data_IF_995663560105
#
_entry.id   IF_995663560105
#
_cell.length_a   1.000
_cell.length_b   1.000
_cell.length_c   1.000
_cell.angle_alpha   90.00
_cell.angle_beta   90.00
_cell.angle_gamma   90.00
#
_symmetry.space_group_name_H-M   'P 1'
#
loop_
_entity.id
_entity.type
_entity.pdbx_description
1 polymer ?
#
# COMPACT_ATOMS: atom_id res chain seq x y z
N UNK A 1 -24.37 -14.45 -11.72
CA UNK A 1 -24.91 -12.67 -11.94
C UNK A 1 -26.47 -12.99 -12.77
N UNK A 2 -27.29 -12.91 -12.13
CA UNK A 2 -29.08 -12.68 -12.71
C UNK A 2 -28.85 -11.68 -13.73
N UNK A 3 -27.66 -11.00 -13.88
CA UNK A 3 -28.53 -9.60 -14.62
C UNK A 3 -28.71 -8.14 -13.83
N UNK A 4 -29.38 -8.31 -12.52
CA UNK A 4 -30.17 -7.68 -12.07
C UNK A 4 -29.73 -6.26 -11.23
N UNK A 5 -27.81 -6.20 -11.61
CA UNK A 5 -26.95 -4.88 -10.82
C UNK A 5 -26.80 -4.62 -9.50
N UNK A 6 -27.47 -6.00 -8.98
CA UNK A 6 -27.47 -5.99 -6.89
C UNK A 6 -26.80 -7.36 -6.88
N UNK A 7 -26.48 -7.57 -5.63
CA UNK A 7 -25.96 -8.33 -5.13
C UNK A 7 -26.10 -8.99 -3.65
N UNK A 8 -26.93 -10.11 -3.65
CA UNK A 8 -27.95 -10.47 -2.77
C UNK A 8 -26.37 -11.45 -2.01
N UNK A 9 -26.82 -11.98 -0.64
CA UNK A 9 -26.14 -12.57 -0.17
C UNK A 9 -25.81 -13.85 -0.34
N UNK A 10 -26.46 -14.81 -1.21
CA UNK A 10 -26.47 -15.61 -1.89
C UNK A 10 -25.52 -15.96 -2.89
N UNK A 11 -25.28 -14.54 -3.49
CA UNK A 11 -24.80 -14.45 -4.96
C UNK A 11 -23.11 -14.23 -4.35
N UNK A 12 -23.01 -13.92 -3.40
CA UNK A 12 -21.26 -13.74 -3.26
C UNK A 12 -20.90 -15.50 -2.95
N UNK A 13 -19.60 -15.33 -4.04
CA UNK A 13 -19.19 -16.41 -3.79
C UNK A 13 -18.41 -17.03 -2.57
N UNK A 14 -17.56 -18.32 -2.42
CA UNK A 14 -16.54 -18.64 -1.97
C UNK A 14 -15.12 -18.28 -1.79
N UNK A 15 -14.93 -17.34 -3.15
CA UNK A 15 -13.81 -16.88 -3.38
C UNK A 15 -14.04 -15.28 -3.62
N UNK A 16 -15.11 -14.60 -3.27
CA UNK A 16 -15.35 -13.07 -2.90
C UNK A 16 -14.16 -12.39 -2.26
N UNK A 17 -13.25 -11.83 -2.45
CA UNK A 17 -12.88 -10.89 -1.91
C UNK A 17 -12.42 -9.46 -2.62
N UNK A 18 -12.18 -8.32 -1.69
CA UNK A 18 -11.48 -7.40 -2.65
C UNK A 18 -10.30 -7.39 -3.16
N UNK A 19 -9.64 -7.20 -4.34
CA UNK A 19 -9.03 -6.95 -4.84
C UNK A 19 -8.10 -5.96 -4.86
N UNK A 20 -6.63 -6.31 -4.43
CA UNK A 20 -5.74 -5.40 -3.90
C UNK A 20 -4.73 -5.14 -5.44
N UNK A 21 -4.68 -6.09 -6.35
CA UNK A 21 -3.59 -6.53 -7.57
C UNK A 21 -4.37 -6.88 -8.44
N UNK A 22 -5.54 -6.19 -9.12
CA UNK A 22 -6.44 -6.91 -10.05
C UNK A 22 -5.66 -7.70 -11.19
N UNK A 23 -4.24 -6.88 -11.36
CA UNK A 23 -3.99 -7.59 -12.72
C UNK A 23 -3.07 -9.23 -12.42
N UNK A 24 -3.29 -9.66 -11.30
CA UNK A 24 -3.16 -10.90 -11.06
C UNK A 24 -4.19 -11.63 -11.46
N UNK A 25 -3.83 -13.11 -11.89
CA UNK A 25 -4.63 -13.89 -11.31
C UNK A 25 -5.83 -14.07 -9.68
N UNK A 26 -6.71 -14.79 -10.11
CA UNK A 26 -7.72 -14.67 -8.52
C UNK A 26 -7.01 -15.51 -7.57
N UNK A 27 -6.56 -17.23 -8.36
CA UNK A 27 -5.98 -17.55 -7.52
C UNK A 27 -4.29 -17.34 -6.59
N UNK A 28 -3.92 -16.04 -7.64
CA UNK A 28 -2.90 -16.04 -7.00
C UNK A 28 -2.86 -14.85 -4.91
N UNK A 29 -1.82 -15.69 -4.88
CA UNK A 29 -1.68 -15.15 -3.51
C UNK A 29 -1.98 -13.94 -2.68
N UNK A 30 -1.44 -12.59 -3.91
CA UNK A 30 -1.21 -11.30 -3.74
C UNK A 30 -2.32 -10.64 -4.90
N UNK A 31 -3.23 -11.67 -5.18
CA UNK A 31 -4.78 -11.09 -5.85
C UNK A 31 -5.58 -9.94 -4.89
N UNK A 32 -5.77 -10.49 -3.61
CA UNK A 32 -7.00 -9.89 -2.87
C UNK A 32 -6.78 -9.70 -1.47
N UNK A 33 -7.09 -9.37 -0.68
CA UNK A 33 -7.07 -9.75 0.92
C UNK A 33 -7.38 -10.86 0.90
N UNK A 34 -6.17 -11.51 1.85
CA UNK A 34 -6.04 -12.66 2.21
C UNK A 34 -7.50 -13.72 2.82
N UNK A 35 -8.13 -14.77 2.45
CA UNK A 35 -9.14 -15.16 2.81
C UNK A 35 -8.42 -16.37 4.06
N UNK A 36 -8.98 -16.09 5.25
CA UNK A 36 -9.05 -17.25 6.25
C UNK A 36 -8.98 -18.93 5.54
N UNK A 37 -8.35 -19.82 6.30
CA UNK A 37 -8.22 -21.13 5.50
C UNK A 37 -9.51 -21.92 5.94
N UNK A 38 -9.98 -21.70 7.02
CA UNK A 38 -10.95 -22.30 7.39
C UNK A 38 -12.19 -21.70 6.73
N UNK A 39 -13.20 -22.81 5.49
CA UNK A 39 -14.56 -22.39 5.13
C UNK A 39 -15.32 -21.62 5.58
N UNK A 40 -15.49 -22.19 7.12
CA UNK A 40 -17.11 -21.50 7.69
C UNK A 40 -16.35 -19.72 8.58
N UNK A 41 -15.04 -19.90 8.42
CA UNK A 41 -14.30 -18.65 9.21
C UNK A 41 -14.37 -17.35 7.61
N UNK A 42 -13.89 -18.10 6.55
CA UNK A 42 -14.39 -17.66 5.06
C UNK A 42 -15.79 -16.59 4.80
N UNK A 43 -16.59 -17.82 5.17
CA UNK A 43 -18.00 -17.25 5.09
C UNK A 43 -18.76 -16.43 5.88
N UNK A 44 -17.77 -16.68 7.22
CA UNK A 44 -18.43 -15.66 8.43
C UNK A 44 -17.97 -14.40 8.04
N UNK A 45 -16.83 -14.03 7.73
CA UNK A 45 -16.28 -12.93 6.70
C UNK A 45 -16.84 -12.81 5.38
N UNK A 46 -17.19 -13.05 4.87
CA UNK A 46 -18.30 -12.41 3.78
C UNK A 46 -19.61 -12.06 4.22
N UNK A 47 -20.17 -12.32 5.16
CA UNK A 47 -21.41 -12.06 5.69
C UNK A 47 -21.06 -11.28 6.50
N UNK A 48 -20.56 -11.06 7.44
CA UNK A 48 -19.73 -9.30 8.08
C UNK A 48 -19.45 -8.85 7.03
N UNK A 49 -18.84 -8.92 5.79
CA UNK A 49 -18.38 -8.02 5.30
C UNK A 49 -19.39 -7.18 4.25
N UNK A 50 -20.46 -8.30 4.33
CA UNK A 50 -21.86 -7.58 3.48
C UNK A 50 -22.63 -7.09 4.10
N UNK A 51 -22.98 -7.39 5.56
CA UNK A 51 -23.69 -6.71 6.65
C UNK A 51 -23.52 -5.09 6.39
N UNK A 52 -21.75 -5.41 6.42
CA UNK A 52 -20.90 -3.84 7.23
C UNK A 52 -21.32 -2.92 5.79
N UNK A 53 -21.87 -3.07 4.46
CA UNK A 53 -22.11 -2.51 3.46
C UNK A 53 -23.23 -2.42 2.94
N UNK A 54 -24.44 -3.50 3.59
CA UNK A 54 -25.89 -3.02 2.96
C UNK A 54 -25.87 -2.24 4.25
N UNK A 55 -26.09 -1.10 4.17
CA UNK A 55 -26.36 0.22 5.09
C UNK A 55 -27.93 0.50 5.20
N UNK A 56 -28.80 0.00 4.41
CA UNK A 56 -30.41 0.23 4.27
C UNK A 56 -30.72 -1.40 5.44
N UNK A 57 -30.06 -2.41 5.55
CA UNK A 57 -30.49 -3.64 5.75
C UNK A 57 -31.35 -4.36 5.16
N UNK A 58 -31.71 -4.01 3.44
CA UNK A 58 -32.57 -4.83 2.89
C UNK A 58 -32.37 -6.11 2.31
N UNK A 59 -31.23 -6.60 2.56
CA UNK A 59 -30.20 -7.83 2.43
C UNK A 59 -29.88 -8.11 0.93
N UNK A 60 -29.70 -7.10 0.05
CA UNK A 60 -29.14 -6.58 -1.31
C UNK A 60 -28.06 -5.48 -1.35
N UNK A 61 -26.96 -5.83 -1.90
CA UNK A 61 -26.23 -4.74 -2.02
C UNK A 61 -26.43 -4.32 -3.38
N UNK A 62 -26.98 -2.89 -3.74
CA UNK A 62 -26.93 -1.80 -4.23
C UNK A 62 -25.67 -1.80 -5.32
N UNK A 63 -26.14 -1.01 -6.56
CA UNK A 63 -24.72 -0.55 -7.51
C UNK A 63 -24.08 1.01 -6.46
N UNK A 64 -25.34 1.16 -5.91
CA UNK A 64 -25.23 3.09 -5.24
C UNK A 64 -24.65 2.86 -3.95
N UNK A 65 -24.58 1.67 -2.92
CA UNK A 65 -24.30 1.65 -1.42
C UNK A 65 -22.69 0.88 -2.53
N UNK A 66 -22.72 0.45 -3.03
CA UNK A 66 -20.99 -0.40 -3.46
C UNK A 66 -20.45 0.97 -3.78
N UNK A 67 -20.91 1.80 -4.38
CA UNK A 67 -20.51 3.06 -5.40
C UNK A 67 -19.93 3.92 -4.04
N UNK A 68 -21.07 4.77 -3.22
CA UNK A 68 -20.82 5.36 -1.98
C UNK A 68 -19.74 5.11 -1.35
N UNK A 69 -19.59 3.32 -0.64
CA UNK A 69 -18.68 3.41 -0.20
C UNK A 69 -17.40 3.14 -0.68
N UNK A 70 -17.60 2.99 -1.88
CA UNK A 70 -16.12 3.16 -2.99
C UNK A 70 -15.66 4.69 -2.78
N UNK A 71 -16.08 5.58 -3.07
CA UNK A 71 -16.44 7.40 -2.45
C UNK A 71 -15.56 7.84 -1.48
N UNK A 72 -15.56 7.15 -0.37
CA UNK A 72 -15.41 7.56 0.92
C UNK A 72 -13.87 7.44 1.07
N UNK A 73 -13.35 6.21 0.17
CA UNK A 73 -11.41 5.75 0.16
C UNK A 73 -10.83 6.17 -1.12
N UNK A 74 -11.61 6.37 -1.96
CA UNK A 74 -11.31 6.40 -3.51
C UNK A 74 -10.46 8.30 -3.71
N UNK A 75 -10.26 8.53 -2.69
CA UNK A 75 -9.11 9.71 -3.55
C UNK A 75 -8.75 9.08 -4.96
N UNK A 76 -8.19 10.00 -5.47
CA UNK A 76 -7.46 9.09 -6.56
C UNK A 76 -6.07 9.09 -6.25
N UNK A 77 -5.13 8.27 -5.91
CA UNK A 77 -3.42 8.63 -5.44
C UNK A 77 -2.80 9.51 -6.20
N UNK A 78 -1.76 10.69 -5.96
CA UNK A 78 -1.02 11.48 -5.90
C UNK A 78 -0.41 12.07 -5.42
N UNK A 79 1.02 11.92 -6.01
CA UNK A 79 2.06 12.32 -5.86
C UNK A 79 2.36 13.56 -6.80
N UNK A 80 2.54 14.52 -6.11
CA UNK A 80 2.54 15.61 -6.81
C UNK A 80 4.07 16.68 -5.88
N UNK A 81 4.48 17.45 -6.82
CA UNK A 81 5.68 18.47 -6.38
C UNK A 81 5.10 19.77 -6.60
N UNK A 82 4.83 20.31 -5.66
CA UNK A 82 4.59 21.63 -5.21
C UNK A 82 5.73 22.95 -5.26
N UNK A 83 5.98 23.95 -5.84
CA UNK A 83 6.92 25.01 -5.44
C UNK A 83 6.14 25.88 -4.38
N UNK A 84 7.08 26.03 -3.58
CA UNK A 84 6.84 27.36 -2.35
C UNK A 84 6.69 28.56 -2.32
N UNK A 85 6.07 29.16 -1.97
CA UNK A 85 5.93 30.89 -2.24
C UNK A 85 4.25 30.80 -2.98
N UNK A 86 3.34 31.82 -3.59
CA UNK A 86 2.40 32.12 -3.88
C UNK A 86 1.29 32.65 -2.80
N UNK A 87 0.39 32.96 -2.73
CA UNK A 87 -0.89 33.18 -1.97
C UNK A 87 -2.08 32.83 -2.44
N UNK A 88 -3.16 32.49 -2.16
CA UNK A 88 -4.61 31.95 -2.10
C UNK A 88 -4.31 30.65 -2.68
N UNK A 89 -4.95 30.61 -4.03
CA UNK A 89 -4.96 29.03 -4.04
C UNK A 89 -3.88 29.02 -5.60
N UNK A 90 -3.07 28.71 -5.04
CA UNK A 90 -1.73 27.70 -5.67
C UNK A 90 -1.98 26.22 -6.55
N UNK A 91 -2.91 25.79 -6.88
CA UNK A 91 -3.13 24.42 -7.42
C UNK A 91 -2.98 24.34 -8.79
N UNK A 92 -3.25 25.09 -9.48
CA UNK A 92 -2.80 25.62 -10.74
C UNK A 92 -1.73 25.99 -10.91
N UNK A 93 -0.98 26.90 -10.67
CA UNK A 93 0.49 27.87 -10.38
C UNK A 93 1.84 27.30 -9.85
N UNK A 94 1.58 26.50 -9.11
CA UNK A 94 2.85 26.19 -8.17
C UNK A 94 2.89 24.66 -8.40
N UNK A 95 1.90 23.90 -9.11
CA UNK A 95 2.38 22.22 -9.58
C UNK A 95 3.46 22.42 -10.36
N UNK A 96 4.69 21.87 -10.06
CA UNK A 96 5.94 21.30 -11.12
C UNK A 96 5.34 20.07 -12.14
N UNK A 97 5.04 19.42 -11.30
CA UNK A 97 4.39 18.10 -11.71
C UNK A 97 3.46 17.20 -10.96
N UNK A 98 2.98 15.86 -11.72
CA UNK A 98 1.88 14.87 -10.54
C UNK A 98 2.56 13.69 -11.25
N UNK A 99 2.22 12.61 -10.44
CA UNK A 99 1.92 11.19 -10.94
C UNK A 99 0.96 10.62 -10.02
N UNK A 100 0.37 9.97 -10.99
CA UNK A 100 -0.69 9.09 -10.22
C UNK A 100 -0.64 7.49 -10.27
N UNK A 101 0.36 7.10 -10.43
CA UNK A 101 0.93 5.28 -10.70
C UNK A 101 2.19 5.00 -9.22
N UNK A 102 1.76 4.19 -8.62
CA UNK A 102 2.08 3.52 -7.97
C UNK A 102 2.60 4.26 -6.92
N UNK A 103 1.45 4.81 -6.18
CA UNK A 103 1.49 5.84 -5.21
C UNK A 103 1.03 5.12 -3.75
N UNK A 104 1.75 5.19 -2.79
CA UNK A 104 1.36 4.45 -1.35
C UNK A 104 0.19 5.71 -0.41
N UNK A 105 -0.20 4.46 -0.04
CA UNK A 105 -1.98 5.29 0.77
C UNK A 105 -1.31 5.56 2.02
N UNK A 106 -0.37 5.07 2.61
CA UNK A 106 0.01 5.52 4.00
C UNK A 106 1.89 5.71 3.96
N UNK A 107 1.84 4.74 3.56
CA UNK A 107 3.79 5.24 3.90
C UNK A 107 3.87 6.66 3.00
N UNK A 108 5.02 7.65 3.60
CA UNK A 108 5.59 8.82 3.23
C UNK A 108 6.59 8.70 2.52
N UNK A 109 6.81 9.47 1.11
CA UNK A 109 7.87 9.26 0.24
C UNK A 109 9.67 9.76 0.85
N UNK A 110 10.18 9.48 0.69
CA UNK A 110 11.61 9.53 1.00
C UNK A 110 12.15 10.27 -0.15
N UNK A 111 13.05 11.77 0.41
CA UNK A 111 13.73 12.28 -1.08
C UNK A 111 15.15 11.77 -0.65
N UNK A 112 16.38 11.47 -1.86
CA UNK A 112 17.62 11.28 -1.92
C UNK A 112 17.90 11.54 -2.99
N UNK A 113 19.36 12.73 -3.00
CA UNK A 113 19.60 13.26 -4.06
C UNK A 113 19.00 12.99 -5.77
N UNK A 114 17.79 14.34 -5.76
CA UNK A 114 17.13 13.89 -7.00
C UNK A 114 16.13 12.64 -7.08
N UNK A 115 16.29 11.94 -6.62
CA UNK A 115 14.88 10.96 -6.57
C UNK A 115 13.91 10.91 -5.31
N UNK A 116 12.85 10.59 -5.44
CA UNK A 116 12.07 9.68 -4.33
C UNK A 116 11.44 8.92 -4.58
N UNK A 117 12.01 8.18 -3.30
CA UNK A 117 11.97 6.33 -3.46
C UNK A 117 10.42 6.56 -2.70
N UNK A 118 9.10 5.65 -3.01
CA UNK A 118 7.48 5.16 -2.79
C UNK A 118 8.17 3.70 -2.24
N UNK A 119 7.18 3.55 -1.27
CA UNK A 119 6.69 1.83 -1.11
C UNK A 119 5.31 2.02 -1.17
N UNK A 120 4.54 0.71 -1.59
CA UNK A 120 3.12 0.76 -1.24
C UNK A 120 3.00 -1.03 -0.99
N UNK A 121 1.71 -1.83 -0.61
CA UNK A 121 1.15 -2.26 -0.06
C UNK A 121 1.22 -3.74 -1.50
N UNK A 122 1.90 -4.65 -1.05
CA UNK A 122 2.53 -5.88 -2.36
C UNK A 122 3.65 -5.30 -2.25
N UNK A 123 4.87 -4.77 -1.76
CA UNK A 123 5.94 -4.89 -1.45
C UNK A 123 6.38 -4.02 -3.29
N UNK A 124 5.53 -3.19 -3.93
CA UNK A 124 6.01 -2.23 -5.26
C UNK A 124 6.51 -0.86 -4.29
N UNK A 125 7.78 -1.06 -5.04
CA UNK A 125 8.61 -0.31 -4.62
C UNK A 125 8.83 0.59 -6.15
N UNK A 126 8.69 1.93 -5.96
CA UNK A 126 9.22 3.31 -7.04
C UNK A 126 10.02 4.04 -6.98
N UNK A 127 10.69 4.75 -8.22
CA UNK A 127 11.82 5.52 -7.65
C UNK A 127 11.76 6.33 -8.75
N UNK A 128 11.07 7.75 -8.61
CA UNK A 128 11.21 9.40 -9.72
C UNK A 128 11.81 9.89 -9.41
N UNK A 129 11.82 10.97 -10.43
CA UNK A 129 12.85 11.92 -10.67
C UNK A 129 12.31 13.11 -9.55
N UNK A 130 12.68 13.17 -9.07
CA UNK A 130 11.93 14.41 -7.80
C UNK A 130 12.06 15.86 -8.99
N UNK A 131 12.84 16.04 -9.91
CA UNK A 131 12.33 17.40 -10.87
C UNK A 131 11.54 17.65 -11.56
N UNK A 132 11.02 16.03 -12.12
CA UNK A 132 10.17 16.05 -13.04
C UNK A 132 9.01 15.11 -13.02
N UNK A 133 9.09 14.15 -11.84
CA UNK A 133 8.09 13.32 -11.75
C UNK A 133 8.27 12.16 -12.71
N UNK A 134 9.34 11.76 -13.55
CA UNK A 134 9.76 10.60 -14.49
C UNK A 134 9.88 9.63 -14.26
N UNK A 135 9.17 8.21 -14.07
CA UNK A 135 9.60 6.82 -13.60
C UNK A 135 11.08 6.58 -14.03
N UNK A 136 11.99 6.17 -12.84
CA UNK A 136 13.25 5.68 -13.05
C UNK A 136 13.13 4.29 -13.26
N UNK A 137 12.81 3.67 -12.20
CA UNK A 137 12.37 2.53 -12.23
C UNK A 137 11.02 1.83 -11.16
N UNK A 138 10.23 0.77 -11.54
CA UNK A 138 9.36 0.47 -10.69
C UNK A 138 9.33 -1.35 -10.26
N UNK A 139 9.91 -1.72 -9.49
CA UNK A 139 10.24 -2.99 -9.07
C UNK A 139 9.49 -3.53 -7.98
N UNK A 140 9.33 -4.91 -7.68
CA UNK A 140 9.35 -5.65 -6.68
C UNK A 140 10.19 -6.43 -5.31
N UNK A 141 9.87 -5.63 -4.16
CA UNK A 141 10.79 -6.41 -3.14
C UNK A 141 10.69 -7.68 -2.60
N UNK A 142 10.05 -8.31 -3.46
CA UNK A 142 9.45 -9.71 -3.46
C UNK A 142 9.36 -10.27 -1.76
N UNK A 143 8.61 -9.38 -0.92
CA UNK A 143 7.98 -9.11 0.33
C UNK A 143 6.59 -9.09 0.01
N UNK A 144 6.26 -9.56 -0.16
CA UNK A 144 4.52 -9.48 -0.28
C UNK A 144 4.11 -8.54 1.19
N UNK A 145 2.69 -7.94 0.88
CA UNK A 145 1.86 -7.91 2.14
C UNK A 145 1.37 -6.12 2.22
N UNK A 146 1.09 -5.80 3.36
CA UNK A 146 0.57 -4.22 3.51
C UNK A 146 2.12 -3.64 3.92
N UNK A 147 2.27 -2.76 3.82
CA UNK A 147 3.33 -1.36 4.24
C UNK A 147 2.49 -0.52 4.74
N UNK A 148 2.73 0.12 5.95
CA UNK A 148 2.47 1.37 6.78
C UNK A 148 3.31 1.90 7.56
N UNK A 149 4.31 1.42 7.99
CA UNK A 149 6.12 2.12 8.11
C UNK A 149 6.54 2.88 6.39
N UNK A 150 6.55 3.81 6.57
CA UNK A 150 7.35 4.70 5.88
C UNK A 150 9.08 4.14 5.60
N UNK A 151 9.87 4.41 4.25
CA UNK A 151 10.79 3.92 4.02
C UNK A 151 11.93 5.13 4.71
N UNK A 152 13.16 4.33 5.23
CA UNK A 152 14.26 5.36 5.84
C UNK A 152 15.57 5.23 4.99
N UNK A 153 16.39 6.01 5.09
CA UNK A 153 17.44 5.95 4.01
C UNK A 153 18.56 6.27 5.19
N UNK A 154 19.88 5.33 4.76
CA UNK A 154 21.12 5.71 6.02
C UNK A 154 22.03 4.75 5.02
N UNK A 155 23.00 5.38 5.12
CA UNK A 155 24.18 4.97 4.01
C UNK A 155 24.29 4.47 2.86
N UNK A 156 23.82 4.97 2.47
CA UNK A 156 23.70 4.88 0.75
C UNK A 156 22.68 3.58 0.17
N UNK A 157 21.39 3.16 1.65
CA UNK A 157 20.23 2.20 1.62
C UNK A 157 19.45 2.49 1.38
N UNK A 158 18.21 2.10 1.55
CA UNK A 158 16.65 2.78 1.59
C UNK A 158 16.01 0.91 2.46
N UNK A 159 15.79 1.23 3.25
CA UNK A 159 15.18 0.04 4.24
C UNK A 159 13.72 0.24 4.54
N UNK A 160 13.22 -0.91 3.68
CA UNK A 160 11.59 -0.94 3.71
C UNK A 160 11.24 -2.24 4.59
N UNK A 161 10.33 -1.95 5.84
CA UNK A 161 9.57 -2.87 6.51
C UNK A 161 8.46 -3.04 5.98
N UNK A 162 7.81 -4.23 5.97
CA UNK A 162 6.40 -5.17 5.90
C UNK A 162 5.81 -5.38 7.18
N UNK A 163 4.15 -4.86 7.41
CA UNK A 163 3.36 -4.98 8.78
C UNK A 163 3.73 -6.65 8.66
N UNK A 164 4.67 -7.39 8.06
CA UNK A 164 4.53 -8.86 8.24
C UNK A 164 5.82 -9.00 9.01
N UNK A 165 6.62 -7.77 9.31
CA UNK A 165 8.02 -7.95 9.76
C UNK A 165 9.03 -8.14 8.61
N UNK A 166 8.76 -7.98 7.52
CA UNK A 166 9.96 -8.20 6.22
C UNK A 166 10.92 -6.93 6.54
N UNK A 167 12.23 -6.68 6.31
CA UNK A 167 12.51 -6.12 6.53
C UNK A 167 13.58 -6.23 5.25
N UNK A 168 13.36 -5.16 3.83
CA UNK A 168 14.51 -5.28 2.78
C UNK A 168 15.10 -3.72 2.61
N UNK A 169 16.66 -4.29 2.35
CA UNK A 169 17.14 -3.21 2.12
C UNK A 169 17.90 -3.16 0.68
N UNK A 170 17.68 -1.97 0.19
CA UNK A 170 17.59 -1.65 -1.18
C UNK A 170 18.90 -0.48 -1.55
N UNK A 171 19.60 -1.15 -2.41
CA UNK A 171 20.41 0.33 -2.98
C UNK A 171 20.16 1.40 -2.81
N UNK A 172 20.27 2.46 -3.07
CA UNK A 172 20.06 4.11 -3.88
C UNK A 172 20.35 4.15 -5.19
N UNK A 173 19.78 4.77 -5.92
CA UNK A 173 20.21 5.25 -7.43
C UNK A 173 19.59 4.75 -8.43
N UNK A 174 19.71 4.73 -9.48
CA UNK A 174 18.91 4.73 -10.67
C UNK A 174 18.38 2.89 -11.29
N UNK A 175 19.00 1.62 -10.50
CA UNK A 175 18.72 0.50 -10.86
C UNK A 175 18.38 0.41 -9.28
N UNK A 176 17.66 -0.77 -9.61
CA UNK A 176 16.76 -1.31 -8.34
C UNK A 176 17.81 -2.50 -8.06
N UNK A 177 18.35 -2.79 -6.82
CA UNK A 177 19.04 -3.83 -6.33
C UNK A 177 18.69 -4.06 -4.70
N UNK A 178 18.04 -5.16 -4.36
CA UNK A 178 18.10 -5.75 -3.10
C UNK A 178 19.38 -6.19 -2.63
N UNK A 179 19.59 -5.62 -1.54
CA UNK A 179 20.86 -6.16 -0.97
C UNK A 179 20.89 -7.13 0.11
N UNK A 180 19.94 -6.81 0.62
CA UNK A 180 19.72 -7.81 1.97
C UNK A 180 17.87 -7.92 2.05
N UNK A 181 17.74 -9.33 3.03
CA UNK A 181 16.05 -9.36 3.36
C UNK A 181 16.45 -10.36 4.79
N UNK A 182 15.52 -9.53 5.92
CA UNK A 182 15.63 -10.23 7.35
C UNK A 182 14.15 -10.18 7.45
N UNK A 183 13.66 -11.15 8.65
CA UNK A 183 12.17 -11.33 8.94
C UNK A 183 12.00 -11.28 10.17
N UNK A 184 11.65 -10.22 11.15
CA UNK A 184 11.25 -10.28 12.03
C UNK A 184 10.60 -11.13 13.12
N UNK A 185 9.60 -11.67 11.91
CA UNK A 185 8.41 -12.80 12.52
C UNK A 185 7.73 -12.08 13.83
N UNK A 186 7.29 -10.44 12.88
CA UNK A 186 6.35 -9.42 14.30
C UNK A 186 6.04 -8.66 13.54
N UNK A 187 5.03 -7.99 13.80
CA UNK A 187 3.69 -6.97 13.07
C UNK A 187 4.20 -5.83 13.71
N UNK A 188 4.89 -5.10 12.17
CA UNK A 188 5.29 -3.85 12.47
C UNK A 188 4.49 -2.88 11.70
N UNK A 189 3.73 -1.84 12.32
CA UNK A 189 3.16 -0.39 11.53
C UNK A 189 4.22 0.80 11.95
N UNK A 190 4.87 0.95 12.71
CA UNK A 190 5.78 1.91 12.80
C UNK A 190 6.74 2.71 11.96
N UNK A 191 7.21 3.30 11.12
CA UNK A 191 8.08 4.00 11.01
C UNK A 191 9.12 3.61 11.04
N UNK A 192 10.33 2.40 10.88
CA UNK A 192 12.24 2.35 11.59
C UNK A 192 13.10 3.74 12.25
N UNK A 193 13.31 4.00 12.94
CA UNK A 193 14.42 5.07 12.81
C UNK A 193 16.00 4.66 12.77
N UNK A 194 17.09 5.00 12.26
CA UNK A 194 17.97 4.70 12.40
C UNK A 194 19.24 6.21 13.09
N UNK A 195 19.97 5.60 13.83
CA UNK A 195 21.18 6.41 14.61
C UNK A 195 22.01 5.95 14.15
N UNK A 196 23.24 6.30 13.41
CA UNK A 196 24.43 6.12 13.15
C UNK A 196 24.33 4.51 12.52
N UNK A 197 24.99 3.27 13.27
CA UNK A 197 24.82 1.91 13.10
C UNK A 197 23.85 1.23 13.51
N UNK A 198 22.70 1.86 13.93
CA UNK A 198 21.65 1.23 14.62
C UNK A 198 20.40 1.58 14.20
N UNK A 199 19.70 0.44 13.91
CA UNK A 199 18.46 0.14 12.79
C UNK A 199 17.49 -0.13 14.04
N UNK A 200 16.64 0.92 14.62
CA UNK A 200 15.44 0.69 15.31
C UNK A 200 14.18 0.52 15.11
N UNK A 201 13.45 -0.46 15.22
CA UNK A 201 12.07 -1.07 14.57
C UNK A 201 11.15 -1.14 15.87
N UNK A 202 10.20 -0.84 15.88
CA UNK A 202 9.04 -0.34 16.65
C UNK A 202 8.19 -2.13 16.29
N UNK A 203 7.91 -3.14 16.95
CA UNK A 203 7.45 -4.06 16.97
C UNK A 203 5.84 -4.37 17.53
N UNK A 204 4.71 -4.84 17.35
CA UNK A 204 3.84 -4.55 18.24
C UNK A 204 3.91 -4.64 19.55
N UNK A 205 5.16 -5.73 20.00
CA UNK A 205 5.56 -6.17 21.50
C UNK A 205 6.59 -5.40 21.98
N UNK A 206 7.41 -4.77 21.28
CA UNK A 206 8.56 -4.47 21.56
C UNK A 206 9.51 -3.55 20.60
N UNK A 207 10.35 -2.63 21.60
CA UNK A 207 11.50 -1.72 20.77
C UNK A 207 12.89 -2.65 20.28
N UNK A 208 12.96 -2.78 18.99
CA UNK A 208 14.32 -4.04 18.52
C UNK A 208 15.55 -2.88 18.26
N UNK A 209 16.73 -3.03 18.33
CA UNK A 209 17.76 -2.44 17.81
C UNK A 209 18.72 -3.41 16.83
N UNK A 210 19.18 -3.21 16.30
CA UNK A 210 20.05 -3.77 15.57
C UNK A 210 21.01 -3.61 14.87
N UNK A 211 22.12 -3.49 14.92
CA UNK A 211 24.03 -3.62 14.71
C UNK A 211 24.61 -3.55 13.65
#
# INVERSE_FOLDING_TARGET
TNGDQQISKNEISAHFTIPLRPELPVEHPGFGIPLPAKPEARRQRQIQFFNWRDKNKDNVWTRDEFIADMKVGSGRPLLAAILPGGSGDITQTHRAWESRRGIPEIPSPVYHDKRIYLVRAGGLISCVNSENGALIYRERLNAPGQYAASPVIADQHLYCVSQQGMISVVQLGDSFAVTSKSNLKAIVNATPAIDKTTLYVRTKKSLQAFR
#
